data_IF_245895123503
#
_entry.id   IF_245895123503
#
_cell.length_a   1.000
_cell.length_b   1.000
_cell.length_c   1.000
_cell.angle_alpha   90.00
_cell.angle_beta   90.00
_cell.angle_gamma   90.00
#
_symmetry.space_group_name_H-M   'P 1'
#
loop_
_entity.id
_entity.type
_entity.pdbx_description
1 polymer ?
#
# COMPACT_ATOMS: atom_id res chain seq x y z
N UNK A 1 -5.28 -15.03 23.28
CA UNK A 1 -4.60 -15.82 23.09
C UNK A 1 -3.40 -15.34 23.83
N UNK A 2 -2.66 -16.15 25.28
CA UNK A 2 -1.25 -15.63 25.35
C UNK A 2 -0.11 -16.73 24.36
N UNK A 3 0.75 -16.63 24.38
CA UNK A 3 2.56 -17.33 23.97
C UNK A 3 1.73 -18.97 24.38
N UNK A 4 1.41 -18.90 25.65
CA UNK A 4 2.08 -20.60 25.89
C UNK A 4 -0.16 -20.92 25.24
N UNK A 5 -0.65 -20.45 25.27
CA UNK A 5 -2.31 -21.62 24.95
C UNK A 5 -1.96 -21.05 23.31
N UNK A 6 -1.41 -20.75 22.61
CA UNK A 6 -1.01 -20.53 21.19
C UNK A 6 -0.24 -21.88 20.96
N UNK A 7 0.94 -21.73 21.80
CA UNK A 7 1.73 -23.22 21.86
C UNK A 7 1.03 -24.89 21.43
N UNK A 8 -0.16 -24.20 21.65
CA UNK A 8 -0.77 -26.16 21.98
C UNK A 8 -1.44 -26.62 20.57
N UNK A 9 -1.47 -27.62 20.36
CA UNK A 9 -1.38 -28.24 19.05
C UNK A 9 -2.71 -28.20 18.62
N UNK A 10 -3.79 -28.09 19.61
CA UNK A 10 -5.24 -27.20 19.49
C UNK A 10 -5.68 -26.37 18.99
N UNK A 11 -4.61 -25.54 18.72
CA UNK A 11 -4.72 -23.55 18.66
C UNK A 11 -3.67 -23.62 17.25
N UNK A 12 -3.04 -24.29 16.78
CA UNK A 12 -2.42 -24.79 15.76
C UNK A 12 -3.36 -24.11 14.37
N UNK A 13 -4.15 -24.70 14.23
CA UNK A 13 -4.83 -24.51 13.02
C UNK A 13 -5.47 -22.50 12.83
N UNK A 14 -5.57 -22.48 13.93
CA UNK A 14 -6.39 -20.94 14.19
C UNK A 14 -5.11 -19.66 14.18
N UNK A 15 -3.44 -20.23 15.22
CA UNK A 15 -2.56 -19.71 15.01
C UNK A 15 -2.21 -19.78 13.26
N UNK A 16 -1.88 -20.49 12.82
CA UNK A 16 -1.74 -20.91 11.25
C UNK A 16 -3.15 -19.79 10.36
N UNK A 17 -3.80 -19.39 10.61
CA UNK A 17 -5.17 -18.55 9.49
C UNK A 17 -4.73 -17.37 10.04
N UNK A 18 -4.54 -17.04 11.21
CA UNK A 18 -4.29 -15.49 11.81
C UNK A 18 -3.00 -15.27 11.47
N UNK A 19 -1.77 -15.57 11.53
CA UNK A 19 -0.15 -15.58 10.99
C UNK A 19 -0.96 -15.37 8.94
N UNK A 20 -1.43 -16.32 8.46
CA UNK A 20 -0.93 -16.34 7.18
C UNK A 20 -2.60 -16.47 6.88
N UNK A 21 -3.06 -14.95 6.82
CA UNK A 21 -4.43 -14.54 6.03
C UNK A 21 -3.84 -14.61 4.46
N UNK A 22 -5.27 -15.36 3.93
CA UNK A 22 -5.03 -15.44 2.29
C UNK A 22 -5.33 -13.88 2.11
N UNK A 23 -4.34 -13.70 1.21
CA UNK A 23 -4.35 -12.37 0.04
C UNK A 23 -5.50 -11.98 0.06
N UNK A 24 -6.08 -10.42 0.29
CA UNK A 24 -7.44 -10.22 -0.02
C UNK A 24 -6.98 -9.83 -1.49
N UNK A 25 -8.22 -10.59 -2.78
CA UNK A 25 -7.92 -9.89 -3.93
C UNK A 25 -9.12 -8.59 -3.99
N UNK A 26 -8.22 -7.75 -4.03
CA UNK A 26 -9.18 -6.37 -3.82
C UNK A 26 -8.93 -5.57 -5.74
N UNK A 27 -10.28 -5.15 -6.11
CA UNK A 27 -9.83 -4.71 -6.90
C UNK A 27 -9.16 -3.35 -7.38
N UNK A 28 -8.35 -3.07 -7.87
CA UNK A 28 -7.40 -1.72 -7.85
C UNK A 28 -8.19 -0.54 -8.21
N UNK A 29 -7.61 0.54 -7.39
CA UNK A 29 -8.80 1.77 -7.42
C UNK A 29 -8.36 2.68 -8.75
N UNK A 30 -6.79 2.53 -9.33
CA UNK A 30 -6.30 3.22 -10.40
C UNK A 30 -5.81 2.19 -11.08
N UNK A 31 -5.85 2.82 -12.70
CA UNK A 31 -5.11 1.85 -13.67
C UNK A 31 -4.37 2.57 -14.70
N UNK A 32 -3.23 1.62 -15.07
CA UNK A 32 -2.26 2.08 -16.11
C UNK A 32 -2.99 3.06 -16.99
N UNK A 33 -1.76 4.45 -17.01
CA UNK A 33 -2.30 5.56 -17.98
C UNK A 33 -2.86 6.61 -17.16
N UNK A 34 -3.35 5.91 -15.94
CA UNK A 34 -3.87 7.41 -14.99
C UNK A 34 -3.03 8.39 -14.31
N UNK A 35 -2.99 9.31 -14.48
CA UNK A 35 -2.56 10.36 -13.73
C UNK A 35 -2.97 10.44 -12.23
N UNK A 36 -1.58 10.91 -11.30
CA UNK A 36 -1.53 10.65 -10.07
C UNK A 36 -0.54 11.71 -9.30
N UNK A 37 -0.59 12.02 -7.65
CA UNK A 37 0.24 12.84 -7.11
C UNK A 37 0.36 11.91 -5.99
N UNK A 38 1.49 12.53 -5.69
CA UNK A 38 2.12 11.54 -4.49
C UNK A 38 1.77 12.41 -3.19
N UNK A 39 0.89 11.87 -1.72
CA UNK A 39 1.29 12.24 -0.43
C UNK A 39 2.41 13.09 -0.07
N UNK A 40 2.61 14.55 0.17
CA UNK A 40 3.73 14.55 1.22
C UNK A 40 3.46 14.15 2.19
N UNK A 41 5.09 14.07 3.19
CA UNK A 41 4.87 13.76 4.57
C UNK A 41 4.63 14.65 5.42
N UNK A 42 3.44 14.49 6.24
CA UNK A 42 2.86 15.75 7.39
C UNK A 42 3.54 15.65 8.34
N UNK A 43 4.56 16.99 8.34
CA UNK A 43 5.55 17.23 9.38
C UNK A 43 4.35 17.95 10.67
N UNK A 44 4.64 17.99 11.81
CA UNK A 44 4.18 18.05 12.97
C UNK A 44 3.59 19.90 13.15
N UNK A 45 3.75 20.08 12.26
CA UNK A 45 3.86 21.70 12.33
C UNK A 45 3.07 21.87 10.46
N UNK A 46 2.42 21.38 10.27
CA UNK A 46 2.04 21.07 8.95
C UNK A 46 0.47 21.86 9.13
N UNK A 47 0.29 23.31 8.65
CA UNK A 47 -0.89 23.67 8.94
C UNK A 47 -1.95 23.18 8.13
N UNK A 48 -3.37 23.66 8.23
CA UNK A 48 -4.85 22.93 6.89
C UNK A 48 -4.53 23.32 6.02
N UNK A 49 -4.03 24.56 6.00
CA UNK A 49 -3.88 25.37 4.64
C UNK A 49 -2.71 24.78 3.53
N UNK A 50 -1.82 24.04 4.50
CA UNK A 50 -0.64 23.54 3.31
C UNK A 50 -1.16 22.25 2.72
N UNK A 51 -0.23 22.17 1.26
CA UNK A 51 -0.74 20.84 0.59
C UNK A 51 -0.20 19.75 0.76
N UNK A 52 -1.09 18.49 0.73
CA UNK A 52 -1.03 17.67 0.85
C UNK A 52 -0.29 16.66 -0.24
N UNK A 53 -0.04 17.07 -0.80
CA UNK A 53 0.42 16.00 -2.14
C UNK A 53 1.39 16.72 -2.96
N UNK A 54 2.30 16.55 -3.52
CA UNK A 54 3.31 16.87 -4.08
C UNK A 54 3.03 17.75 -5.59
N UNK A 55 3.50 18.93 -5.88
CA UNK A 55 3.32 19.22 -7.20
C UNK A 55 3.45 18.79 -8.67
N UNK A 56 4.74 17.97 -8.32
CA UNK A 56 4.83 16.89 -9.38
C UNK A 56 3.42 15.13 -9.66
N UNK A 57 3.59 15.27 -10.95
CA UNK A 57 2.11 14.74 -11.61
C UNK A 57 2.92 13.58 -11.93
N UNK A 58 2.43 11.88 -11.84
CA UNK A 58 3.45 11.49 -12.23
C UNK A 58 1.98 10.02 -13.12
N UNK A 59 2.55 9.34 -13.99
CA UNK A 59 1.66 8.26 -14.60
C UNK A 59 1.87 6.73 -14.22
N UNK A 60 0.70 5.99 -14.00
CA UNK A 60 0.80 4.65 -13.52
C UNK A 60 0.99 4.03 -14.76
N UNK A 61 2.61 3.49 -14.63
CA UNK A 61 3.28 2.18 -15.78
C UNK A 61 3.04 0.73 -15.46
N UNK A 62 2.20 0.46 -14.23
CA UNK A 62 2.19 -1.06 -13.77
C UNK A 62 0.86 -0.94 -12.01
N UNK A 63 0.28 -2.02 -12.45
CA UNK A 63 -0.76 -2.02 -11.05
C UNK A 63 0.11 -3.67 -10.65
N UNK A 64 0.46 -3.50 -9.56
CA UNK A 64 0.85 -4.57 -8.67
C UNK A 64 -0.07 -5.01 -7.89
N UNK A 65 -0.19 -6.84 -8.21
CA UNK A 65 -1.58 -7.43 -6.97
C UNK A 65 -0.85 -7.81 -6.17
N UNK A 66 -0.22 -6.61 -5.16
CA UNK A 66 0.28 -6.81 -3.97
C UNK A 66 -0.87 -6.60 -2.57
N UNK A 67 -0.79 -7.08 -1.42
CA UNK A 67 -1.90 -6.84 0.07
C UNK A 67 -0.95 -5.47 0.64
N UNK A 68 -1.03 -4.17 0.91
CA UNK A 68 -2.62 -3.60 -0.36
C UNK A 68 -1.93 -3.57 -1.62
N UNK A 69 -2.71 -3.50 -2.73
CA UNK A 69 -2.27 -3.03 -4.19
C UNK A 69 -1.14 -2.11 -4.36
N UNK A 70 -0.11 -1.83 -4.75
CA UNK A 70 0.89 -0.69 -4.80
C UNK A 70 0.61 -0.68 -6.23
N UNK A 71 1.49 0.68 -6.71
CA UNK A 71 1.28 0.86 -8.27
C UNK A 71 3.36 1.12 -8.72
N UNK A 72 3.73 1.09 -9.58
CA UNK A 72 4.61 1.72 -10.29
C UNK A 72 4.13 2.79 -10.91
N UNK A 73 4.75 3.89 -10.85
CA UNK A 73 4.87 5.08 -11.18
C UNK A 73 6.02 5.75 -12.24
N UNK A 74 5.80 6.24 -13.69
CA UNK A 74 6.61 6.65 -14.21
C UNK A 74 6.42 8.55 -14.46
N UNK A 75 7.42 9.30 -14.45
CA UNK A 75 7.39 11.13 -14.47
C UNK A 75 6.92 10.97 -16.07
N UNK A 76 6.46 12.19 -16.55
CA UNK A 76 5.94 12.50 -17.61
C UNK A 76 7.02 12.50 -19.03
N UNK A 77 8.71 12.92 -18.30
CA UNK A 77 9.41 11.93 -19.23
C UNK A 77 9.75 10.96 -19.08
N UNK A 78 8.88 10.04 -19.03
CA UNK A 78 8.80 8.73 -19.21
C UNK A 78 10.33 7.81 -17.93
N UNK A 79 10.60 9.11 -17.43
CA UNK A 79 11.80 7.93 -16.00
C UNK A 79 10.83 7.27 -14.53
N UNK A 80 11.32 5.91 -15.02
CA UNK A 80 10.45 5.19 -13.48
C UNK A 80 11.23 5.51 -12.11
N UNK A 81 10.35 6.35 -11.22
CA UNK A 81 11.06 6.56 -10.11
C UNK A 81 11.08 4.63 -9.05
N UNK A 82 11.92 4.84 -8.80
CA UNK A 82 12.08 3.48 -7.76
C UNK A 82 12.02 3.65 -6.72
#
# INVERSE_FOLDING_TARGET
MTPVEASKQENEPLVYKNLYKEKVIRKPKFKIGDTVRTSKFKTKFMRGYDPTFTEEIFKISEVLKTDPITYKIKDLNEEEIK
#
